data_IF_754900748247
#
_entry.id   IF_754900748247
#
_cell.length_a   1.000
_cell.length_b   1.000
_cell.length_c   1.000
_cell.angle_alpha   90.00
_cell.angle_beta   90.00
_cell.angle_gamma   90.00
#
_symmetry.space_group_name_H-M   'P 1'
#
loop_
_entity.id
_entity.type
_entity.pdbx_description
1 polymer ?
#
# COMPACT_ATOMS: atom_id res chain seq x y z
N UNK A 1 -9.49 7.94 -0.39
CA UNK A 1 -8.50 6.82 -0.11
C UNK A 1 -7.29 7.24 -1.13
N UNK A 2 -5.61 7.11 -0.70
CA UNK A 2 -4.86 7.24 -1.40
C UNK A 2 -4.06 6.54 -1.78
N UNK A 3 -3.25 6.56 -2.74
CA UNK A 3 -2.35 5.68 -2.91
C UNK A 3 -0.46 6.35 -3.44
N UNK A 4 0.59 5.56 -2.33
CA UNK A 4 1.80 6.02 -3.02
C UNK A 4 3.03 5.07 -3.09
N UNK A 5 3.60 4.97 -4.13
CA UNK A 5 4.79 4.34 -4.89
C UNK A 5 3.95 2.86 -5.62
N UNK A 6 4.27 3.17 -7.03
CA UNK A 6 4.05 2.26 -7.74
C UNK A 6 5.17 1.74 -8.21
N UNK A 7 6.01 1.06 -7.36
CA UNK A 7 7.79 0.45 -7.67
C UNK A 7 7.17 -1.07 -8.01
N UNK A 8 6.23 -1.60 -7.59
CA UNK A 8 5.85 -2.99 -7.50
C UNK A 8 4.25 -3.16 -8.18
N UNK A 9 4.52 -4.06 -9.39
CA UNK A 9 2.74 -4.30 -10.30
C UNK A 9 1.53 -4.37 -9.49
N UNK A 10 2.14 -5.33 -8.30
CA UNK A 10 1.03 -5.78 -6.90
C UNK A 10 0.42 -4.64 -6.85
N UNK A 11 0.57 -3.28 -6.75
CA UNK A 11 -0.18 -2.30 -6.24
C UNK A 11 -1.43 -1.87 -7.51
N UNK A 12 -1.40 -2.78 -8.75
CA UNK A 12 -2.64 -2.61 -9.44
C UNK A 12 -3.68 -3.43 -9.06
N UNK A 13 -3.55 -4.74 -8.71
CA UNK A 13 -4.35 -5.49 -7.78
C UNK A 13 -4.57 -4.85 -6.81
N UNK A 14 -4.11 -4.37 -6.03
CA UNK A 14 -4.41 -4.20 -4.55
C UNK A 14 -5.70 -2.69 -4.97
N UNK A 15 -5.00 -2.08 -5.61
CA UNK A 15 -6.44 -0.90 -6.21
C UNK A 15 -7.47 -1.36 -6.87
N UNK A 16 -7.05 -2.37 -7.93
CA UNK A 16 -8.71 -2.75 -8.21
C UNK A 16 -9.36 -3.28 -7.38
N UNK A 17 -9.23 -3.95 -6.20
CA UNK A 17 -9.35 -4.72 -5.55
C UNK A 17 -10.58 -4.10 -3.99
N UNK A 18 -9.53 -2.58 -3.89
CA UNK A 18 -10.18 -1.74 -3.64
C UNK A 18 -11.05 -1.01 -4.08
N UNK A 19 -10.84 -0.74 -5.31
CA UNK A 19 -12.03 0.15 -6.10
C UNK A 19 -13.26 -0.81 -6.32
N UNK A 20 -13.13 -2.26 -6.31
CA UNK A 20 -14.66 -2.63 -6.15
C UNK A 20 -14.97 -2.75 -4.72
N UNK A 21 -14.47 -1.99 -3.81
CA UNK A 21 -15.33 -2.05 -2.52
C UNK A 21 -16.22 -1.26 -2.47
N UNK A 22 -17.84 -1.39 -2.08
CA UNK A 22 -18.65 -0.46 -1.86
C UNK A 22 -17.86 0.56 -0.87
N UNK A 23 -18.17 2.11 -0.99
CA UNK A 23 -17.68 3.08 0.06
C UNK A 23 -16.05 3.49 -0.49
N UNK A 24 -15.22 2.87 -1.27
CA UNK A 24 -13.83 3.72 -1.67
C UNK A 24 -14.31 4.38 -2.24
N UNK A 25 -13.68 5.99 -2.13
CA UNK A 25 -13.51 6.92 -3.10
C UNK A 25 -12.02 7.17 -3.27
N UNK A 26 -11.78 7.36 -4.33
CA UNK A 26 -10.49 7.72 -4.47
C UNK A 26 -9.84 9.19 -4.47
N UNK A 27 -8.97 9.86 -3.90
CA UNK A 27 -8.52 10.61 -3.98
C UNK A 27 -7.45 12.00 -4.57
N UNK A 28 -6.21 10.91 -4.19
CA UNK A 28 -5.12 11.36 -5.54
C UNK A 28 -3.81 10.26 -5.03
N UNK A 29 -3.00 10.23 -6.27
CA UNK A 29 -2.27 9.25 -6.13
C UNK A 29 -0.24 10.27 -6.41
N UNK A 30 0.73 9.80 -5.29
CA UNK A 30 1.77 10.30 -5.77
C UNK A 30 2.62 8.74 -5.74
N UNK A 31 3.86 9.80 -6.35
CA UNK A 31 5.11 8.46 -6.21
C UNK A 31 6.22 8.89 -5.93
N UNK A 32 7.24 7.81 -5.09
CA UNK A 32 8.14 8.12 -4.45
C UNK A 32 8.94 8.24 -5.87
N UNK A 33 10.06 9.00 -5.79
CA UNK A 33 11.14 9.07 -6.19
C UNK A 33 12.21 7.83 -6.13
N UNK A 34 12.69 7.38 -7.89
CA UNK A 34 13.33 5.76 -7.41
C UNK A 34 14.33 5.68 -7.29
N UNK A 35 15.15 5.12 -6.52
CA UNK A 35 16.48 5.05 -6.36
C UNK A 35 17.09 4.76 -7.81
N UNK A 36 16.72 4.25 -8.91
CA UNK A 36 17.23 4.15 -9.91
C UNK A 36 16.15 4.36 -10.91
N UNK A 37 16.18 5.62 -12.41
CA UNK A 37 15.64 5.34 -12.90
C UNK A 37 15.09 4.08 -13.92
N UNK A 38 13.65 4.11 -14.07
CA UNK A 38 13.52 2.99 -15.59
C UNK A 38 13.94 3.13 -16.76
N UNK A 39 14.26 1.90 -17.07
CA UNK A 39 15.26 1.85 -18.45
C UNK A 39 14.26 1.90 -19.39
N UNK A 40 13.34 1.76 -18.92
CA UNK A 40 12.28 1.28 -20.54
C UNK A 40 10.50 1.68 -20.04
N UNK A 41 9.60 2.21 -20.08
CA UNK A 41 8.26 2.54 -20.31
C UNK A 41 8.03 1.21 -21.01
N UNK A 42 7.16 0.36 -20.04
CA UNK A 42 6.31 -0.74 -20.80
C UNK A 42 5.41 -1.00 -19.93
N UNK A 43 4.34 -2.27 -20.07
CA UNK A 43 3.58 -2.52 -19.09
C UNK A 43 4.11 -3.23 -17.92
N UNK A 44 3.54 -3.18 -16.71
CA UNK A 44 3.57 -3.15 -15.48
C UNK A 44 4.70 -2.47 -15.08
N UNK A 45 5.43 -1.29 -15.84
CA UNK A 45 6.69 -0.51 -14.96
C UNK A 45 5.46 0.60 -13.87
N UNK A 46 6.80 1.22 -13.08
CA UNK A 46 6.14 2.17 -12.37
C UNK A 46 5.54 3.25 -13.07
N UNK A 47 5.92 3.33 -14.47
CA UNK A 47 5.34 4.76 -15.10
C UNK A 47 3.83 4.11 -15.65
N UNK A 48 4.43 2.80 -16.09
CA UNK A 48 2.37 2.50 -16.54
C UNK A 48 1.72 2.04 -15.57
N UNK A 49 2.24 1.74 -14.15
CA UNK A 49 1.44 1.33 -12.95
C UNK A 49 0.49 2.76 -12.46
N UNK A 50 0.72 3.48 -12.48
CA UNK A 50 0.75 5.26 -11.96
C UNK A 50 -0.05 5.74 -13.29
N UNK A 51 0.15 5.87 -14.45
CA UNK A 51 -0.28 6.48 -15.60
C UNK A 51 -1.81 5.56 -16.09
N UNK A 52 -1.11 4.27 -16.53
CA UNK A 52 -2.59 3.54 -17.06
C UNK A 52 -3.21 3.00 -16.13
N UNK A 53 -2.83 2.69 -14.75
CA UNK A 53 -3.74 1.89 -14.31
C UNK A 53 -4.28 3.18 -13.21
N UNK A 54 -3.83 3.44 -12.28
CA UNK A 54 -4.27 4.76 -11.17
C UNK A 54 -5.17 5.88 -11.71
N UNK A 55 -4.24 6.62 -12.92
CA UNK A 55 -4.81 7.95 -13.17
C UNK A 55 -5.91 7.59 -14.47
N UNK A 56 -5.73 6.02 -15.35
CA UNK A 56 -6.80 6.18 -16.45
C UNK A 56 -7.91 5.01 -15.92
N UNK A 57 -7.33 3.77 -16.09
CA UNK A 57 -8.13 2.84 -15.55
C UNK A 57 -9.16 2.87 -14.44
N UNK A 58 -8.66 3.23 -13.26
CA UNK A 58 -9.58 3.52 -11.78
C UNK A 58 -10.08 5.28 -11.63
N UNK A 59 -9.25 5.69 -12.72
CA UNK A 59 -10.10 7.29 -12.46
C UNK A 59 -9.50 8.44 -11.46
N UNK A 60 -8.13 7.37 -10.55
CA UNK A 60 -7.95 8.33 -9.53
C UNK A 60 -7.82 9.71 -9.96
N UNK A 61 -8.31 10.77 -9.32
CA UNK A 61 -8.85 11.92 -10.12
C UNK A 61 -7.45 13.29 -9.88
N UNK A 62 -6.43 13.18 -9.02
CA UNK A 62 -5.77 13.87 -8.93
C UNK A 62 -4.08 12.88 -8.62
N UNK A 63 -3.32 13.52 -9.55
CA UNK A 63 -1.52 12.93 -9.37
C UNK A 63 -0.86 13.87 -9.40
N UNK A 64 -0.13 13.49 -8.16
CA UNK A 64 1.17 14.37 -7.12
C UNK A 64 2.65 13.75 -7.71
N UNK A 65 3.55 14.57 -7.96
CA UNK A 65 5.19 14.37 -8.14
C UNK A 65 5.40 13.91 -6.64
N UNK A 66 5.38 14.80 -5.86
CA UNK A 66 5.42 14.27 -4.67
C UNK A 66 4.76 13.67 -3.43
N UNK A 67 4.70 12.47 -3.21
CA UNK A 67 3.73 12.06 -1.99
C UNK A 67 3.27 13.05 -1.00
N UNK A 68 4.53 13.92 -0.08
CA UNK A 68 4.46 14.82 0.85
C UNK A 68 3.60 16.02 0.30
N UNK A 69 3.36 16.42 -0.92
CA UNK A 69 2.75 17.55 -1.40
C UNK A 69 1.10 17.06 -1.20
N UNK A 70 1.05 15.71 -2.04
CA UNK A 70 -0.16 15.04 -1.83
C UNK A 70 -0.85 14.91 -0.02
N UNK A 71 -0.10 14.55 0.68
CA UNK A 71 -0.31 14.17 1.98
C UNK A 71 -0.63 15.83 3.05
N UNK A 72 -0.41 16.84 2.03
CA UNK A 72 -0.32 18.28 2.78
C UNK A 72 -1.30 18.93 2.56
N UNK A 73 -1.65 18.62 1.47
CA UNK A 73 -3.15 18.90 0.28
C UNK A 73 -3.85 18.20 0.55
N UNK A 74 -4.29 17.10 0.59
CA UNK A 74 -5.55 16.13 0.52
C UNK A 74 -5.69 15.89 1.80
N UNK A 75 -7.09 15.14 2.58
CA UNK A 75 -7.47 14.41 3.42
C UNK A 75 -7.60 13.19 2.88
N UNK A 76 -7.11 12.12 3.62
CA UNK A 76 -6.91 10.52 3.31
C UNK A 76 -7.66 9.92 4.26
N UNK A 77 -8.07 8.77 4.64
CA UNK A 77 -8.24 8.13 5.66
C UNK A 77 -7.20 7.31 6.14
N UNK A 78 -7.45 6.14 4.30
CA UNK A 78 -6.77 5.13 3.96
C UNK A 78 -5.33 5.67 2.95
N UNK A 79 -4.37 4.84 2.75
CA UNK A 79 -3.44 4.79 2.15
C UNK A 79 -3.07 3.73 1.78
N UNK A 80 -3.09 3.40 0.69
CA UNK A 80 -2.39 2.20 0.23
C UNK A 80 -0.90 2.73 -0.48
N UNK A 81 0.26 1.45 -0.31
CA UNK A 81 1.61 1.90 -0.49
C UNK A 81 2.31 0.86 -0.54
N UNK A 82 2.98 1.42 -1.73
CA UNK A 82 3.67 0.01 -2.70
C UNK A 82 5.32 1.05 -3.09
N UNK A 83 6.01 1.44 -2.23
CA UNK A 83 7.09 1.75 -2.97
C UNK A 83 8.13 0.79 -3.03
N UNK A 84 9.84 1.04 -3.33
CA UNK A 84 10.64 0.03 -3.23
C UNK A 84 10.43 -0.22 -1.74
N UNK A 85 11.01 -1.40 -1.24
CA UNK A 85 11.14 -2.22 0.10
C UNK A 85 12.30 -1.21 0.69
N UNK A 86 13.14 -1.08 0.35
CA UNK A 86 14.10 -0.41 1.30
C UNK A 86 13.28 1.44 1.69
N UNK A 87 12.54 1.97 1.10
CA UNK A 87 11.58 2.79 0.84
C UNK A 87 10.25 2.77 2.03
N UNK A 88 9.87 1.78 2.33
CA UNK A 88 8.80 1.30 3.56
C UNK A 88 8.74 2.05 4.72
N UNK A 89 9.90 2.29 5.68
CA UNK A 89 9.81 2.89 7.05
C UNK A 89 9.43 4.26 6.18
N UNK A 90 10.58 5.04 5.64
CA UNK A 90 9.87 6.23 5.28
C UNK A 90 8.53 6.96 5.14
N UNK A 91 7.86 6.61 4.16
CA UNK A 91 6.72 6.30 3.63
C UNK A 91 5.52 6.20 4.58
N UNK A 92 5.57 5.04 5.44
CA UNK A 92 5.16 4.81 6.37
C UNK A 92 4.90 5.51 7.61
N UNK A 93 6.03 6.13 8.40
CA UNK A 93 5.83 7.13 9.06
C UNK A 93 5.56 8.73 8.67
N UNK A 94 5.45 8.70 6.97
CA UNK A 94 4.90 10.13 6.37
C UNK A 94 3.13 9.96 6.70
N UNK A 95 2.82 9.48 6.28
CA UNK A 95 1.28 9.22 6.35
C UNK A 95 0.54 8.94 7.74
N UNK A 96 1.31 7.58 8.95
CA UNK A 96 1.21 8.08 10.09
C UNK A 96 0.81 9.35 10.68
N UNK A 97 1.98 10.23 10.45
CA UNK A 97 2.36 11.59 11.13
C UNK A 97 1.16 12.63 10.29
N UNK A 98 0.26 12.32 9.10
CA UNK A 98 -0.79 12.74 8.35
C UNK A 98 -1.95 12.34 9.26
N UNK A 99 -1.87 11.19 9.66
CA UNK A 99 -3.03 10.87 10.76
C UNK A 99 -3.99 9.79 9.98
N UNK A 100 -3.62 8.77 8.20
CA UNK A 100 -3.91 7.71 8.01
C UNK A 100 -4.04 6.69 7.85
N UNK A 101 -5.13 5.63 7.94
CA UNK A 101 -4.65 4.48 8.43
C UNK A 101 -3.82 4.07 6.64
N UNK A 102 -2.90 3.27 7.10
CA UNK A 102 -2.03 2.03 5.65
C UNK A 102 -1.97 0.85 5.53
N UNK A 103 -1.99 0.36 3.99
CA UNK A 103 -1.62 -0.85 4.07
C UNK A 103 -0.84 -0.71 2.91
N UNK A 104 -0.03 -2.01 3.33
CA UNK A 104 1.40 -1.97 2.28
C UNK A 104 1.11 -3.78 2.19
N UNK A 105 2.48 -3.78 0.86
CA UNK A 105 2.44 -5.17 0.60
C UNK A 105 3.48 -6.02 1.05
N UNK A 106 3.48 -7.14 1.19
CA UNK A 106 4.35 -8.16 1.71
C UNK A 106 6.04 -7.66 0.69
N UNK A 107 7.36 -7.63 1.08
CA UNK A 107 7.33 -7.89 2.55
C UNK A 107 6.91 -6.64 3.52
N UNK A 108 6.95 -6.35 4.10
CA UNK A 108 6.44 -5.33 5.26
C UNK A 108 7.43 -4.66 5.23
N UNK A 109 9.16 -4.91 5.15
CA UNK A 109 9.92 -4.16 4.64
C UNK A 109 11.24 -4.71 4.75
N UNK A 110 12.58 -3.80 4.06
CA UNK A 110 13.93 -4.80 4.06
C UNK A 110 15.03 -4.52 5.16
N UNK A 111 14.15 -3.93 6.69
CA UNK A 111 14.73 -4.95 7.80
C UNK A 111 13.99 -4.79 9.05
N UNK A 112 14.53 -5.28 10.02
CA UNK A 112 13.63 -5.08 11.34
C UNK A 112 13.35 -4.26 12.17
N UNK A 113 14.60 -2.93 11.68
CA UNK A 113 14.52 -1.90 12.27
C UNK A 113 13.46 -1.03 11.76
N UNK A 114 13.66 -1.18 10.20
CA UNK A 114 12.56 -0.72 9.43
C UNK A 114 10.90 -1.20 9.96
N UNK A 115 10.93 -2.42 10.29
CA UNK A 115 9.52 -2.84 10.32
C UNK A 115 8.88 -2.38 11.32
N UNK A 116 10.28 -2.27 12.62
CA UNK A 116 9.86 -1.78 14.15
C UNK A 116 9.67 -0.02 13.74
N UNK A 117 10.10 0.74 12.69
CA UNK A 117 10.01 2.17 13.01
C UNK A 117 8.35 2.31 12.19
N UNK A 118 8.20 1.57 11.33
CA UNK A 118 6.66 1.16 10.89
C UNK A 118 5.82 1.05 12.17
N UNK A 119 5.94 0.07 12.66
CA UNK A 119 4.95 -0.03 13.45
C UNK A 119 5.18 0.88 14.84
N UNK A 120 5.44 1.62 15.34
CA UNK A 120 5.95 2.71 16.61
C UNK A 120 4.97 4.06 16.26
N UNK A 121 5.55 3.97 14.43
CA UNK A 121 4.97 5.51 13.81
C UNK A 121 3.52 5.43 13.72
N UNK A 122 2.70 4.10 13.79
CA UNK A 122 1.62 3.86 13.79
C UNK A 122 0.89 3.75 15.11
N UNK A 123 1.16 3.39 15.71
CA UNK A 123 1.24 3.07 16.98
C UNK A 123 1.30 4.61 17.71
N UNK A 124 2.28 5.21 17.67
CA UNK A 124 2.36 6.97 18.30
C UNK A 124 0.86 7.50 17.83
N UNK A 125 0.96 7.70 16.58
CA UNK A 125 0.08 8.25 15.58
C UNK A 125 -1.99 7.95 15.94
N UNK A 126 -1.77 6.80 16.36
CA UNK A 126 -2.92 5.79 16.34
C UNK A 126 -3.82 5.19 15.16
N UNK A 127 -3.19 5.35 14.29
CA UNK A 127 -3.74 4.43 12.72
C UNK A 127 -3.26 3.19 12.79
N UNK A 128 -3.89 2.07 12.04
CA UNK A 128 -3.83 1.06 11.69
C UNK A 128 -2.65 0.75 11.10
N UNK A 129 -2.02 -0.14 10.73
CA UNK A 129 -0.91 -0.37 9.82
C UNK A 129 -1.28 -1.64 9.45
N UNK A 130 -1.53 -2.11 7.96
CA UNK A 130 -2.15 -3.95 7.74
C UNK A 130 -0.95 -4.15 6.59
N UNK A 131 -0.11 -5.29 6.82
CA UNK A 131 0.30 -5.90 5.67
C UNK A 131 -0.44 -7.00 4.75
N UNK A 132 -0.62 -6.91 3.69
CA UNK A 132 -1.13 -7.74 2.72
C UNK A 132 -0.30 -9.21 2.81
N UNK A 133 -1.14 -9.77 3.54
CA UNK A 133 -0.56 -11.40 3.39
C UNK A 133 -1.62 -12.04 2.99
N UNK A 134 -2.15 -12.10 1.60
CA UNK A 134 -2.82 -12.76 0.60
C UNK A 134 -3.44 -14.09 1.27
N UNK A 135 -2.63 -14.95 1.63
CA UNK A 135 -3.05 -16.04 2.35
C UNK A 135 -3.71 -16.37 3.27
N UNK A 136 -3.73 -15.49 4.09
CA UNK A 136 -4.14 -14.98 5.24
C UNK A 136 -5.89 -14.92 5.64
N UNK A 137 -5.99 -14.34 4.15
CA UNK A 137 -7.61 -14.23 3.69
C UNK A 137 -8.44 -15.56 2.78
N UNK A 138 -7.35 -16.87 2.70
CA UNK A 138 -8.00 -17.78 1.79
C UNK A 138 -8.91 -18.80 2.81
N UNK A 139 -9.90 -18.97 2.23
CA UNK A 139 -10.96 -19.87 2.89
C UNK A 139 -10.69 -21.29 3.25
N UNK A 140 -9.88 -21.69 2.70
CA UNK A 140 -8.96 -23.11 2.80
C UNK A 140 -7.62 -22.79 3.55
N UNK A 141 -6.81 -21.98 4.03
CA UNK A 141 -5.86 -21.49 4.85
C UNK A 141 -6.74 -21.04 6.56
N UNK A 142 -7.73 -20.63 6.02
CA UNK A 142 -8.36 -20.21 7.44
C UNK A 142 -9.45 -21.74 7.99
N UNK A 143 -9.76 -22.35 7.37
CA UNK A 143 -10.15 -23.72 7.46
C UNK A 143 -8.89 -24.56 7.63
N UNK A 144 -8.40 -24.90 7.28
CA UNK A 144 -6.65 -25.49 8.09
C UNK A 144 -6.93 -25.06 9.21
N UNK A 145 -6.45 -23.53 9.24
CA UNK A 145 -6.74 -23.05 10.75
C UNK A 145 -7.20 -23.33 11.88
N UNK A 146 -8.44 -23.58 11.73
CA UNK A 146 -9.85 -23.89 12.49
C UNK A 146 -10.21 -25.28 13.04
N UNK A 147 -9.48 -26.30 11.84
CA UNK A 147 -9.65 -28.02 11.95
C UNK A 147 -8.41 -27.93 12.73
N UNK A 148 -7.11 -27.30 12.65
CA UNK A 148 -6.08 -27.97 13.63
C UNK A 148 -6.52 -27.06 15.16
N UNK A 149 -6.82 -26.27 15.45
CA UNK A 149 -6.86 -25.35 16.61
C UNK A 149 -8.39 -26.33 17.18
N UNK A 150 -9.19 -26.82 16.50
CA UNK A 150 -10.29 -27.83 16.82
C UNK A 150 -9.88 -29.04 17.29
N UNK A 151 -8.74 -29.45 17.11
CA UNK A 151 -7.66 -30.92 17.35
C UNK A 151 -8.39 -31.74 16.40
N UNK A 152 -9.54 -31.76 15.11
CA UNK A 152 -9.73 -32.47 14.00
C UNK A 152 -8.35 -33.69 13.51
N UNK A 153 -7.25 -33.33 13.75
CA UNK A 153 -6.58 -33.68 13.06
C UNK A 153 -4.75 -33.96 13.50
N UNK A 154 -5.36 -34.32 14.98
CA UNK A 154 -4.19 -34.18 16.25
C UNK A 154 -4.44 -33.33 17.14
#
# INVERSE_FOLDING_TARGET
>A
MGVIGFAHMHINELMRQMHAQPGVEWVACADTVPNRPELVDAKNTRGWNKNAIALGELGIPKGYDDYREMLSNEKLDLVIFCPENSRHGEVAEAIAAHGAHMLTEKPMAASLSEALRMSRAAEAAGVSLIVNWPITWSAAVRTAHRVINEGLIG
#
